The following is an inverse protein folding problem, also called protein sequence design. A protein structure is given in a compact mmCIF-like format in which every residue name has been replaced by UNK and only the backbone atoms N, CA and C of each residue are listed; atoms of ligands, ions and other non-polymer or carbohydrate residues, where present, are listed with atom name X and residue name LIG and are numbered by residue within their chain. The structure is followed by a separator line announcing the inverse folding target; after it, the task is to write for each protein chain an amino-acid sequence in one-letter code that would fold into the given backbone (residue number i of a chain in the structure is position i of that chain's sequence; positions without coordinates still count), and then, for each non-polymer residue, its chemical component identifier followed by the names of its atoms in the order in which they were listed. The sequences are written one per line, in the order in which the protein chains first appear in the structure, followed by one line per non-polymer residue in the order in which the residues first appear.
data_IF_017461329389
#
_entry.id   IF_017461329389
#
_cell.length_a   1.000
_cell.length_b   1.000
_cell.length_c   1.000
_cell.angle_alpha   90.00
_cell.angle_beta   90.00
_cell.angle_gamma   90.00
#
_symmetry.space_group_name_H-M   'P 1'
#
loop_
_entity.id
_entity.type
_entity.pdbx_description
1 polymer ?
#
# COMPACT_ATOMS: atom_id res chain seq x y z
N UNK A 1 2.49 23.11 -8.76
CA UNK A 1 2.28 24.45 -8.56
C UNK A 1 2.02 24.13 -7.02
N UNK A 2 2.36 25.19 -6.43
CA UNK A 2 2.94 25.07 -4.47
C UNK A 2 1.78 26.62 -3.97
N UNK A 3 1.44 26.24 -2.40
CA UNK A 3 0.33 26.84 -2.10
C UNK A 3 0.99 28.79 -1.78
N UNK A 4 0.39 29.45 -2.11
CA UNK A 4 0.67 30.80 -1.62
C UNK A 4 0.54 31.08 -0.68
N UNK A 5 1.89 32.04 0.25
CA UNK A 5 1.26 32.46 1.37
C UNK A 5 0.54 33.50 1.32
N UNK A 6 -0.21 33.41 2.41
CA UNK A 6 -1.10 35.08 3.02
C UNK A 6 -0.99 35.93 3.58
N UNK A 7 -0.75 36.97 3.34
CA UNK A 7 -0.13 38.42 4.49
C UNK A 7 -0.99 39.38 4.11
N UNK A 8 -1.00 40.27 4.69
CA UNK A 8 -1.76 41.55 5.10
C UNK A 8 -1.11 42.48 3.84
N UNK A 9 -2.03 42.94 3.18
CA UNK A 9 -2.34 43.64 1.51
C UNK A 9 -1.80 43.33 0.13
N UNK A 10 -1.62 42.01 0.53
CA UNK A 10 -1.65 40.85 -0.45
C UNK A 10 -3.04 41.32 -2.07
N UNK A 11 -2.63 41.84 -2.64
CA UNK A 11 -3.78 42.27 -4.00
C UNK A 11 -4.45 40.35 -4.27
N UNK A 12 -5.96 40.96 -4.59
CA UNK A 12 -6.53 39.73 -4.89
C UNK A 12 -6.62 38.59 -3.80
N UNK A 13 -6.95 38.57 -2.71
CA UNK A 13 -5.85 38.13 -1.27
C UNK A 13 -7.17 36.61 -1.60
N UNK A 14 -8.66 37.06 -1.48
CA UNK A 14 -9.58 36.21 -1.71
C UNK A 14 -9.37 35.13 -2.76
N UNK A 15 -9.34 35.34 -3.69
CA UNK A 15 -8.57 34.33 -5.36
C UNK A 15 -7.71 33.75 -4.46
N UNK A 16 -6.54 34.09 -4.15
CA UNK A 16 -5.17 32.93 -3.33
C UNK A 16 -5.72 32.15 -2.33
N UNK A 17 -6.53 32.72 -1.55
CA UNK A 17 -7.44 31.91 -0.85
C UNK A 17 -8.14 30.72 -1.32
N UNK A 18 -9.05 30.92 -2.36
CA UNK A 18 -9.50 29.95 -2.60
C UNK A 18 -8.73 29.09 -4.23
N UNK A 19 -7.70 29.09 -4.63
CA UNK A 19 -6.61 28.79 -5.34
C UNK A 19 -6.35 27.50 -4.43
N UNK A 20 -5.74 28.41 -3.12
CA UNK A 20 -5.10 27.23 -2.24
C UNK A 20 -5.70 25.89 -1.41
N UNK A 21 -7.36 26.80 -1.15
CA UNK A 21 -8.37 25.52 -1.12
C UNK A 21 -8.90 24.63 -2.07
N UNK A 22 -8.86 24.92 -3.41
CA UNK A 22 -8.93 24.36 -4.65
C UNK A 22 -7.39 23.15 -4.94
N UNK A 23 -6.59 23.86 -4.68
CA UNK A 23 -5.09 23.22 -4.44
C UNK A 23 -5.29 21.68 -3.35
N UNK A 24 -5.69 21.99 -2.41
CA UNK A 24 -5.78 21.39 -0.92
C UNK A 24 -6.99 20.26 -1.47
N UNK A 25 -8.08 20.48 -1.98
CA UNK A 25 -9.52 19.61 -2.38
C UNK A 25 -9.17 18.99 -3.61
N UNK A 26 -8.26 19.28 -4.39
CA UNK A 26 -7.57 18.17 -5.37
C UNK A 26 -6.56 17.41 -4.80
N UNK A 27 -5.82 17.99 -4.04
CA UNK A 27 -4.32 17.10 -3.39
C UNK A 27 -5.46 15.53 -2.17
N UNK A 28 -6.30 16.11 -2.02
CA UNK A 28 -7.16 15.04 -1.17
C UNK A 28 -8.03 14.21 -1.56
N UNK A 29 -8.70 14.47 -2.80
CA UNK A 29 -9.20 13.78 -4.05
C UNK A 29 -8.69 12.94 -4.49
N UNK A 30 -6.84 13.18 -4.38
CA UNK A 30 -6.30 12.15 -5.09
C UNK A 30 -5.63 11.01 -3.85
N UNK A 31 -6.27 10.79 -2.80
CA UNK A 31 -5.81 10.31 -1.70
C UNK A 31 -7.33 9.10 -1.34
N UNK A 32 -6.91 7.74 -1.74
CA UNK A 32 -8.05 7.12 -1.42
C UNK A 32 -8.33 6.90 -0.07
N UNK A 33 -7.58 6.64 0.75
CA UNK A 33 -7.38 6.91 2.34
C UNK A 33 -6.99 5.18 2.45
N UNK A 34 -6.83 4.59 3.49
CA UNK A 34 -6.37 3.19 3.54
C UNK A 34 -7.51 2.76 3.75
N UNK A 35 -7.37 1.53 2.42
CA UNK A 35 -8.37 0.18 2.46
C UNK A 35 -7.94 -1.28 2.90
N UNK A 36 -9.10 -1.90 3.56
CA UNK A 36 -8.18 -3.25 4.12
C UNK A 36 -8.40 -4.33 2.96
N UNK A 37 -7.22 -4.92 2.36
CA UNK A 37 -7.42 -6.06 1.32
C UNK A 37 -7.55 -6.84 1.78
N UNK A 38 -8.80 -7.53 1.13
CA UNK A 38 -9.22 -8.86 0.92
C UNK A 38 -8.61 -10.20 0.24
N UNK A 39 -7.94 -11.04 1.70
CA UNK A 39 -6.89 -11.82 1.32
C UNK A 39 -7.39 -13.33 0.49
N UNK A 40 -7.00 -13.66 0.16
CA UNK A 40 -7.06 -15.04 -0.95
C UNK A 40 -6.22 -16.24 -0.52
N UNK A 41 -6.30 -17.83 -0.50
CA UNK A 41 -5.41 -18.59 -0.91
C UNK A 41 -4.72 -18.51 -0.03
N UNK A 42 -5.66 -18.72 1.45
CA UNK A 42 -5.06 -19.09 2.20
C UNK A 42 -4.21 -17.99 3.47
N UNK A 43 -4.02 -16.81 2.80
CA UNK A 43 -3.63 -15.69 3.68
C UNK A 43 -4.65 -14.87 4.38
N UNK A 44 -4.00 -14.69 5.64
CA UNK A 44 -4.50 -14.47 6.54
C UNK A 44 -4.51 -13.05 7.30
N UNK A 45 -5.16 -12.05 7.45
CA UNK A 45 -5.31 -10.83 8.01
C UNK A 45 -4.80 -10.78 9.99
N UNK A 46 -3.46 -9.95 9.84
CA UNK A 46 -3.35 -9.86 11.49
C UNK A 46 -4.85 -9.12 11.82
N UNK A 47 -5.55 -9.07 12.90
CA UNK A 47 -6.60 -8.61 12.92
C UNK A 47 -6.49 -6.59 13.93
N UNK A 48 -5.48 -6.85 14.46
CA UNK A 48 -4.94 -5.33 14.95
C UNK A 48 -4.15 -4.34 13.90
N UNK A 49 -3.75 -4.97 12.81
CA UNK A 49 -2.99 -4.22 11.81
C UNK A 49 -2.84 -5.38 10.80
N UNK A 50 -4.16 -5.28 9.91
CA UNK A 50 -4.39 -6.19 8.35
C UNK A 50 -3.79 -5.18 7.85
N UNK A 51 -3.23 -6.10 6.07
CA UNK A 51 -2.69 -5.65 5.06
C UNK A 51 -3.86 -4.83 4.58
N UNK A 52 -3.64 -3.15 4.30
CA UNK A 52 -4.17 -2.30 3.74
C UNK A 52 -3.00 -1.89 2.77
N UNK A 53 -3.98 -0.99 1.88
CA UNK A 53 -3.31 -0.40 1.08
C UNK A 53 -4.41 1.01 0.27
N UNK A 54 -3.14 2.25 -0.21
CA UNK A 54 -3.76 3.14 -0.46
C UNK A 54 -3.23 3.37 -1.61
N UNK A 55 -3.72 4.55 -2.67
CA UNK A 55 -3.26 5.12 -3.97
C UNK A 55 -3.58 6.80 -3.49
N UNK A 56 -2.10 7.18 -3.70
CA UNK A 56 -2.07 8.91 -3.44
C UNK A 56 -1.33 9.21 -4.76
N UNK A 57 -2.21 9.83 -5.78
CA UNK A 57 -1.96 10.30 -7.03
C UNK A 57 -1.89 8.46 -7.94
N UNK A 58 -0.93 8.66 -8.63
CA UNK A 58 -0.26 7.21 -9.03
C UNK A 58 0.59 6.75 -8.34
N UNK A 59 0.85 6.93 -7.00
CA UNK A 59 1.82 6.40 -5.76
C UNK A 59 0.56 5.12 -5.14
N UNK A 60 0.61 3.95 -5.06
CA UNK A 60 0.37 2.78 -4.28
C UNK A 60 0.91 2.32 -2.96
N UNK A 61 0.71 2.70 -2.03
CA UNK A 61 1.53 2.26 -0.70
C UNK A 61 0.57 0.98 -0.09
N UNK A 62 1.12 -0.39 0.12
CA UNK A 62 0.56 -1.25 1.02
C UNK A 62 1.52 -1.52 1.65
N UNK A 63 0.60 -2.11 3.25
CA UNK A 63 1.35 -2.26 4.44
C UNK A 63 0.61 -3.06 5.57
N UNK A 64 1.33 -4.15 5.86
CA UNK A 64 0.46 -4.62 7.12
C UNK A 64 0.90 -5.58 7.16
N UNK A 65 0.25 -6.43 8.63
CA UNK A 65 0.49 -7.93 9.13
C UNK A 65 -0.54 -9.45 7.72
N UNK A 66 0.18 -10.06 7.81
CA UNK A 66 -0.70 -11.06 7.36
C UNK A 66 0.25 -12.88 7.26
N UNK A 67 -0.28 -13.66 7.39
CA UNK A 67 0.14 -14.84 7.54
C UNK A 67 0.23 -15.31 6.10
N UNK A 68 1.34 -15.89 5.78
CA UNK A 68 1.66 -16.51 4.04
C UNK A 68 1.45 -17.39 4.34
N UNK A 69 0.33 -18.06 3.66
CA UNK A 69 0.62 -20.06 3.24
C UNK A 69 2.10 -19.95 2.55
N UNK A 70 2.30 -21.49 3.27
CA UNK A 70 3.47 -22.49 3.12
C UNK A 70 3.23 -23.06 1.39
N UNK A 71 4.71 -23.46 0.67
CA UNK A 71 4.45 -23.95 -0.13
C UNK A 71 4.46 -22.97 -1.78
N UNK A 72 4.30 -22.12 -1.75
CA UNK A 72 4.34 -21.04 -2.17
C UNK A 72 3.32 -21.39 -3.46
N UNK A 73 2.97 -19.92 -4.84
CA UNK A 73 2.25 -19.95 -5.17
C UNK A 73 1.13 -19.69 -5.44
N UNK A 74 0.51 -19.63 -4.36
CA UNK A 74 -0.70 -19.22 -4.14
C UNK A 74 -0.76 -17.54 -3.97
N UNK A 75 -1.87 -17.09 -4.90
CA UNK A 75 -2.53 -15.94 -5.25
C UNK A 75 -3.03 -15.02 -3.60
N UNK A 76 -2.40 -14.86 -3.07
CA UNK A 76 -2.82 -14.13 -1.69
C UNK A 76 -3.52 -12.45 -1.81
N UNK A 77 -3.41 -11.78 -2.91
CA UNK A 77 -4.38 -10.53 -2.77
C UNK A 77 -4.12 -10.46 -4.42
N UNK A 78 -5.74 -9.72 -4.69
CA UNK A 78 -5.95 -9.28 -6.24
C UNK A 78 -6.63 -7.88 -5.75
N UNK A 79 -5.24 -6.71 -6.44
CA UNK A 79 -5.88 -5.43 -6.29
C UNK A 79 -7.33 -5.17 -7.42
N UNK A 80 -7.95 -4.14 -7.05
CA UNK A 80 -8.58 -3.66 -7.74
C UNK A 80 -8.05 -2.85 -9.11
N UNK A 81 -8.67 -2.87 -9.72
CA UNK A 81 -7.51 -2.19 -11.97
C UNK A 81 -7.16 -0.95 -11.22
N UNK A 82 -7.46 -0.40 -10.46
CA UNK A 82 -7.09 1.13 -10.29
C UNK A 82 -5.52 1.10 -9.43
N UNK A 83 -5.41 -0.09 -8.95
CA UNK A 83 -4.42 0.05 -8.20
C UNK A 83 -3.14 -1.19 -8.73
N UNK A 84 -3.56 -1.59 -9.60
CA UNK A 84 -2.69 -3.00 -10.28
C UNK A 84 -1.52 -2.39 -10.44
N UNK A 85 -0.26 -3.00 -9.93
CA UNK A 85 1.30 -2.50 -10.58
C UNK A 85 1.41 -2.55 -11.92
N UNK A 86 2.45 -1.89 -12.62
CA UNK A 86 2.58 -1.70 -13.54
C UNK A 86 3.35 -2.64 -14.55
N UNK A 87 4.62 -3.04 -13.05
CA UNK A 87 5.86 -4.17 -13.18
C UNK A 87 5.48 -5.13 -12.51
N UNK A 88 6.50 -6.07 -12.78
CA UNK A 88 6.48 -7.36 -11.73
C UNK A 88 7.44 -6.57 -10.88
N UNK A 89 7.00 -7.24 -9.11
CA UNK A 89 8.07 -5.99 -8.24
C UNK A 89 8.05 -7.31 -7.18
N UNK A 90 9.63 -7.47 -6.34
CA UNK A 90 9.58 -8.05 -5.15
C UNK A 90 8.91 -7.02 -4.26
N UNK A 91 8.11 -7.71 -3.27
CA UNK A 91 7.06 -7.27 -2.05
C UNK A 91 8.13 -8.00 -0.59
N UNK A 92 8.59 -6.41 0.06
CA UNK A 92 8.94 -6.50 1.26
C UNK A 92 8.61 -7.44 2.18
N UNK A 93 8.78 -8.74 2.93
CA UNK A 93 7.98 -9.42 3.95
C UNK A 93 9.20 -9.83 5.00
N UNK A 94 8.67 -9.45 6.05
CA UNK A 94 9.85 -9.57 7.43
C UNK A 94 8.81 -10.28 8.64
N UNK A 95 9.59 -11.26 8.98
CA UNK A 95 9.10 -11.23 10.25
C UNK A 95 9.54 -10.55 11.45
N UNK A 96 8.59 -10.28 12.74
CA UNK A 96 9.40 -10.27 13.93
C UNK A 96 9.22 -10.73 14.68
N UNK A 97 10.83 -11.66 14.39
CA UNK A 97 11.36 -12.48 15.08
C UNK A 97 12.76 -12.59 15.05
N UNK A 98 13.37 -13.18 16.62
CA UNK A 98 14.83 -13.60 16.27
C UNK A 98 15.59 -14.34 15.82
N UNK A 99 14.48 -15.17 14.76
CA UNK A 99 14.75 -16.35 14.50
C UNK A 99 15.27 -15.94 12.64
N UNK A 100 16.35 -15.78 12.66
CA UNK A 100 16.68 -15.65 11.39
C UNK A 100 16.41 -16.68 10.35
N UNK A 101 16.19 -18.06 10.51
CA UNK A 101 15.84 -18.90 9.23
C UNK A 101 14.09 -19.15 8.61
N UNK A 102 13.46 -17.91 9.73
CA UNK A 102 12.26 -17.84 8.91
C UNK A 102 12.34 -16.63 7.52
N UNK A 103 11.45 -17.27 6.11
CA UNK A 103 11.47 -16.73 5.31
C UNK A 103 10.06 -16.72 5.16
N UNK A 104 9.64 -15.85 4.24
CA UNK A 104 8.54 -15.57 3.45
C UNK A 104 8.75 -14.15 1.96
N UNK A 105 8.65 -14.85 1.15
CA UNK A 105 8.97 -14.49 -0.23
C UNK A 105 7.47 -13.72 -1.26
N UNK A 106 6.83 -12.67 -1.07
CA UNK A 106 5.43 -12.30 -1.54
C UNK A 106 6.20 -11.59 -2.94
N UNK A 107 5.65 -11.69 -3.86
CA UNK A 107 5.80 -10.74 -5.25
C UNK A 107 4.65 -10.24 -5.88
N UNK A 108 4.49 -9.07 -6.67
CA UNK A 108 3.49 -9.10 -7.36
C UNK A 108 4.11 -10.12 -8.69
N UNK A 109 3.01 -10.33 -9.67
CA UNK A 109 2.73 -11.34 -10.56
C UNK A 109 1.41 -11.01 -11.42
N UNK A 110 1.65 -10.79 -12.54
CA UNK A 110 0.52 -10.43 -13.21
C UNK A 110 -0.58 -9.81 -12.75
N UNK A 111 -0.31 -8.80 -12.06
CA UNK A 111 -1.04 -7.47 -11.02
C UNK A 111 -1.39 -8.24 -10.04
N UNK A 112 -0.95 -9.54 -9.48
CA UNK A 112 -1.74 -10.06 -8.49
C UNK A 112 -0.71 -10.57 -7.33
N UNK A 113 -1.24 -10.04 -6.15
CA UNK A 113 -0.15 -10.27 -5.12
C UNK A 113 0.31 -12.40 -5.20
N UNK A 114 1.49 -12.51 -5.10
CA UNK A 114 1.41 -14.57 -5.08
C UNK A 114 2.61 -14.74 -3.52
N UNK A 115 2.29 -15.51 -2.96
CA UNK A 115 3.08 -16.07 -2.14
C UNK A 115 4.23 -17.32 -3.13
N UNK A 116 5.95 -16.39 -2.95
CA UNK A 116 7.02 -17.48 -3.67
C UNK A 116 7.31 -18.46 -2.82
N UNK A 117 7.63 -18.14 -1.45
CA UNK A 117 8.04 -19.23 -0.84
C UNK A 117 7.25 -18.53 0.97
N UNK A 118 7.49 -19.46 1.65
CA UNK A 118 7.06 -19.35 3.06
C UNK A 118 7.41 -21.06 3.78
N UNK A 119 8.99 -20.61 4.54
CA UNK A 119 8.89 -21.78 5.82
C UNK A 119 8.86 -21.65 7.65
N UNK A 120 7.66 -20.77 7.39
CA UNK A 120 7.14 -20.24 8.86
C UNK A 120 5.73 -20.38 8.55
N UNK A 121 5.70 -21.26 9.23
CA UNK A 121 4.01 -21.67 9.86
C UNK A 121 3.54 -21.41 10.92
N UNK A 122 2.30 -20.36 10.14
CA UNK A 122 1.29 -19.65 11.54
C UNK A 122 1.64 -18.44 11.76
N UNK A 123 3.34 -18.26 11.51
CA UNK A 123 3.70 -16.80 11.59
C UNK A 123 3.20 -15.64 10.78
N UNK A 124 2.98 -14.24 11.59
CA UNK A 124 2.75 -12.88 11.09
C UNK A 124 4.25 -12.35 10.35
N UNK A 125 4.01 -12.08 8.75
CA UNK A 125 4.90 -11.17 8.26
C UNK A 125 4.49 -9.36 8.36
N UNK A 126 5.26 -9.07 8.33
CA UNK A 126 5.11 -7.26 8.22
C UNK A 126 5.38 -7.03 6.24
N UNK A 127 4.78 -7.11 5.67
CA UNK A 127 4.83 -7.01 4.21
C UNK A 127 4.42 -5.13 4.07
N UNK A 128 5.10 -4.89 3.13
CA UNK A 128 5.39 -3.12 2.55
C UNK A 128 5.75 -3.06 1.13
N UNK A 129 5.40 -2.74 0.20
CA UNK A 129 5.14 -2.40 -1.33
C UNK A 129 5.16 -1.08 -1.07
N UNK A 130 5.73 -0.22 -2.15
CA UNK A 130 5.86 1.45 -2.31
C UNK A 130 5.84 1.33 -3.99
N UNK A 131 4.76 1.25 -5.02
CA UNK A 131 5.08 1.54 -6.26
C UNK A 131 4.09 2.11 -7.44
N UNK A 132 4.15 2.43 -8.62
CA UNK A 132 3.36 3.35 -9.58
C UNK A 132 2.39 2.63 -10.07
N UNK A 133 1.24 2.95 -10.82
CA UNK A 133 0.20 2.41 -11.43
C UNK A 133 -0.29 3.37 -12.53
#
# INVERSE_FOLDING_TARGET
MDLKKIFKGLPDWNKTVNDNFDLINKRVEQDTGWIKANLTGGAINKDDDPVQYRKVNNLVIVRGYLRVPESGGAIIWTPPTEFVPQNQMLVRAAFQNSDVTRTAVVRFWGGKLVSVYNNSSGDYCYIEAIYYV
#
